data_IF_008097738544
#
_entry.id   IF_008097738544
#
_cell.length_a   1.000
_cell.length_b   1.000
_cell.length_c   1.000
_cell.angle_alpha   90.00
_cell.angle_beta   90.00
_cell.angle_gamma   90.00
#
_symmetry.space_group_name_H-M   'P 1'
#
loop_
_entity.id
_entity.type
_entity.pdbx_description
1 polymer ?
#
# COMPACT_ATOMS: atom_id res chain seq x y z
N UNK A 1 -2.48 -34.60 -49.11
CA UNK A 1 -3.90 -34.37 -48.05
C UNK A 1 -2.44 -34.79 -46.21
N UNK A 2 -2.22 -35.87 -45.91
CA UNK A 2 -1.47 -35.36 -44.81
C UNK A 2 -0.29 -34.15 -44.64
N UNK A 3 0.21 -33.52 -45.87
CA UNK A 3 0.92 -32.41 -45.20
C UNK A 3 0.12 -31.30 -44.82
N UNK A 4 -1.36 -31.22 -45.62
CA UNK A 4 -2.37 -30.35 -45.07
C UNK A 4 -2.93 -30.58 -43.43
N UNK A 5 -3.33 -31.70 -43.02
CA UNK A 5 -3.23 -31.63 -42.02
C UNK A 5 -2.31 -31.62 -40.83
N UNK A 6 -1.03 -31.93 -41.18
CA UNK A 6 0.04 -31.75 -40.13
C UNK A 6 -0.08 -30.27 -39.99
N UNK A 7 0.03 -29.12 -40.90
CA UNK A 7 -0.04 -27.37 -40.81
C UNK A 7 -1.34 -27.29 -40.35
N UNK A 8 -2.18 -28.18 -40.06
CA UNK A 8 -3.85 -27.62 -39.20
C UNK A 8 -3.57 -27.81 -38.08
N UNK A 9 -2.96 -29.19 -38.24
CA UNK A 9 -2.61 -29.54 -36.48
C UNK A 9 -1.35 -28.01 -35.35
N UNK A 10 -0.22 -28.54 -36.57
CA UNK A 10 0.66 -27.39 -35.72
C UNK A 10 0.12 -25.82 -35.73
N UNK A 11 -0.50 -25.66 -36.39
CA UNK A 11 -1.45 -24.01 -35.98
C UNK A 11 -2.18 -24.29 -34.79
N UNK A 12 -3.30 -25.05 -35.16
CA UNK A 12 -3.74 -25.30 -33.82
C UNK A 12 -3.15 -25.74 -32.42
N UNK A 13 -2.10 -26.18 -32.39
CA UNK A 13 -1.24 -26.44 -31.24
C UNK A 13 -0.27 -25.22 -31.42
N UNK A 14 0.00 -24.48 -31.92
CA UNK A 14 0.12 -22.64 -31.22
C UNK A 14 -0.58 -22.00 -30.85
N UNK A 15 -1.61 -21.88 -31.76
CA UNK A 15 -2.95 -21.68 -31.15
C UNK A 15 -3.47 -21.68 -29.83
N UNK A 16 -3.49 -23.18 -29.18
CA UNK A 16 -4.15 -23.85 -27.77
C UNK A 16 -2.94 -23.11 -26.59
N UNK A 17 -1.23 -23.11 -27.46
CA UNK A 17 -0.27 -22.49 -26.56
C UNK A 17 -0.25 -21.14 -26.24
N UNK A 18 -0.72 -19.98 -27.26
CA UNK A 18 -1.09 -18.70 -26.90
C UNK A 18 -2.35 -18.75 -25.76
N UNK A 19 -3.65 -19.31 -26.07
CA UNK A 19 -4.23 -19.36 -25.40
C UNK A 19 -3.98 -19.84 -23.93
N UNK A 20 -3.50 -20.52 -23.44
CA UNK A 20 -2.66 -21.28 -22.42
C UNK A 20 -1.97 -19.98 -21.28
N UNK A 21 -1.63 -19.59 -21.94
CA UNK A 21 -0.11 -18.12 -22.20
C UNK A 21 -1.05 -17.24 -21.29
N UNK A 22 -2.05 -16.77 -22.13
CA UNK A 22 -3.15 -16.12 -22.00
C UNK A 22 -3.66 -16.01 -20.96
N UNK A 23 -4.42 -17.30 -20.44
CA UNK A 23 -5.20 -17.74 -19.52
C UNK A 23 -4.04 -17.32 -18.27
N UNK A 24 -3.22 -17.96 -18.36
CA UNK A 24 -2.14 -18.14 -17.45
C UNK A 24 -1.74 -16.41 -16.93
N UNK A 25 -1.65 -15.58 -17.98
CA UNK A 25 -1.10 -14.42 -17.55
C UNK A 25 -2.01 -13.52 -16.99
N UNK A 26 -3.51 -14.12 -17.38
CA UNK A 26 -4.55 -13.37 -16.63
C UNK A 26 -4.90 -13.61 -15.11
N UNK A 27 -4.26 -14.84 -15.52
CA UNK A 27 -5.05 -15.45 -13.62
C UNK A 27 -3.58 -14.42 -12.49
N UNK A 28 -2.32 -14.51 -12.94
CA UNK A 28 -1.80 -14.00 -12.60
C UNK A 28 -2.12 -12.36 -12.15
N UNK A 29 -2.31 -11.45 -13.28
CA UNK A 29 -2.98 -10.41 -13.07
C UNK A 29 -3.79 -10.28 -11.73
N UNK A 30 -4.79 -11.08 -12.21
CA UNK A 30 -5.99 -11.00 -11.24
C UNK A 30 -5.70 -11.12 -9.74
N UNK A 31 -4.55 -12.34 -9.45
CA UNK A 31 -3.96 -12.07 -8.32
C UNK A 31 -3.13 -10.98 -7.82
N UNK A 32 -2.41 -10.33 -9.01
CA UNK A 32 -1.51 -9.41 -8.15
C UNK A 32 -2.58 -8.30 -7.82
N UNK A 33 -3.64 -7.49 -8.45
CA UNK A 33 -4.84 -6.55 -8.51
C UNK A 33 -5.37 -7.04 -6.84
N UNK A 34 -6.05 -8.56 -6.63
CA UNK A 34 -6.27 -8.53 -5.46
C UNK A 34 -5.26 -8.44 -4.29
N UNK A 35 -4.24 -9.11 -4.37
CA UNK A 35 -3.09 -8.62 -3.29
C UNK A 35 -2.86 -7.09 -3.12
N UNK A 36 -3.09 -6.11 -4.22
CA UNK A 36 -2.63 -4.71 -3.98
C UNK A 36 -4.13 -3.97 -3.31
N UNK A 37 -5.44 -4.83 -4.19
CA UNK A 37 -6.45 -4.06 -3.31
C UNK A 37 -6.34 -4.38 -2.08
N UNK A 38 -6.30 -5.63 -1.21
CA UNK A 38 -6.40 -6.10 0.21
C UNK A 38 -4.92 -4.68 0.35
N UNK A 39 -3.54 -5.26 0.12
CA UNK A 39 -2.68 -4.27 0.88
C UNK A 39 -2.97 -2.95 1.00
N UNK A 40 -3.90 -2.26 -0.06
CA UNK A 40 -4.11 -0.96 0.25
C UNK A 40 -5.51 -0.40 0.89
N UNK A 41 -6.47 -1.62 1.08
CA UNK A 41 -7.32 -1.21 1.58
C UNK A 41 -7.23 -1.47 3.84
N UNK A 42 -6.20 -2.44 3.85
CA UNK A 42 -5.52 -2.72 5.27
C UNK A 42 -5.09 -1.36 5.24
N UNK A 43 -3.77 -0.44 4.62
CA UNK A 43 -3.02 0.11 5.20
C UNK A 43 -4.31 1.33 5.27
N UNK A 44 -5.16 1.85 4.55
CA UNK A 44 -6.09 2.73 5.00
C UNK A 44 -6.73 2.62 5.77
N UNK A 45 -7.01 1.21 6.73
CA UNK A 45 -7.64 1.21 7.86
C UNK A 45 -6.75 1.19 8.89
N UNK A 46 -5.65 0.79 8.67
CA UNK A 46 -4.27 1.14 9.94
C UNK A 46 -4.26 2.45 9.70
N UNK A 47 -4.03 3.73 8.90
CA UNK A 47 -3.94 4.81 8.71
C UNK A 47 -5.10 5.67 9.24
N UNK A 48 -6.21 5.14 9.82
CA UNK A 48 -7.56 5.48 10.40
C UNK A 48 -6.85 5.20 11.68
N UNK A 49 -6.79 4.08 12.29
CA UNK A 49 -6.33 3.59 13.50
C UNK A 49 -5.36 4.69 14.10
N UNK A 50 -4.27 4.93 13.33
CA UNK A 50 -3.17 5.17 13.51
C UNK A 50 -3.49 6.77 13.99
N UNK A 51 -3.87 7.42 13.15
CA UNK A 51 -4.84 8.72 13.67
C UNK A 51 -5.46 8.59 14.94
N UNK A 52 -6.35 7.54 14.94
CA UNK A 52 -6.62 7.45 16.55
C UNK A 52 -5.96 7.62 17.02
N UNK A 53 -4.96 6.41 17.61
CA UNK A 53 -4.09 6.67 18.69
C UNK A 53 -3.24 7.58 18.85
N UNK A 54 -2.58 8.52 17.46
CA UNK A 54 -2.48 10.06 17.81
C UNK A 54 -2.79 11.02 18.54
N UNK A 55 -4.82 10.77 18.37
CA UNK A 55 -5.62 11.49 18.89
C UNK A 55 -5.61 11.68 20.06
N UNK A 56 -5.72 10.34 20.04
CA UNK A 56 -5.90 9.78 22.37
C UNK A 56 -4.82 10.25 22.59
N UNK A 57 -3.10 10.12 22.22
CA UNK A 57 -2.04 10.39 22.64
C UNK A 57 -1.86 11.57 23.21
N UNK A 58 -2.51 12.74 22.58
CA UNK A 58 -2.76 14.37 22.78
C UNK A 58 -2.99 13.98 24.28
N UNK A 59 -1.87 15.10 24.93
CA UNK A 59 -2.35 15.26 25.64
C UNK A 59 -2.98 16.88 26.08
N UNK A 60 -4.39 16.79 26.39
CA UNK A 60 -5.11 17.92 26.42
C UNK A 60 -5.43 18.82 27.68
N UNK A 61 -5.06 18.54 28.23
CA UNK A 61 -4.82 18.48 29.96
C UNK A 61 -3.37 19.07 30.37
N UNK A 62 -3.44 20.83 30.63
CA UNK A 62 -1.62 21.04 30.88
C UNK A 62 -1.46 20.63 32.22
N UNK A 63 -2.57 20.12 33.20
CA UNK A 63 -1.82 19.34 34.12
C UNK A 63 -1.98 17.86 34.82
N UNK A 64 -1.90 17.20 33.17
CA UNK A 64 -1.32 15.70 33.37
C UNK A 64 -0.20 15.59 34.45
N UNK A 65 -0.17 14.02 34.92
CA UNK A 65 0.36 13.22 35.65
C UNK A 65 1.66 13.27 34.63
N UNK A 66 3.20 13.21 35.61
CA UNK A 66 4.02 12.73 35.01
C UNK A 66 4.34 11.20 34.08
N UNK A 67 3.26 10.37 34.62
CA UNK A 67 3.35 9.03 34.22
C UNK A 67 2.29 9.11 32.98
N UNK A 68 0.88 9.73 33.09
CA UNK A 68 0.39 10.28 32.05
C UNK A 68 1.46 11.29 30.33
N UNK A 69 1.99 11.73 30.85
CA UNK A 69 2.98 12.27 29.86
C UNK A 69 3.87 11.26 29.31
N UNK A 70 4.33 10.43 30.35
CA UNK A 70 5.46 9.35 29.63
C UNK A 70 4.91 8.18 29.12
N UNK A 71 3.57 7.91 29.14
CA UNK A 71 2.52 6.87 28.85
C UNK A 71 2.16 7.45 26.95
N UNK A 72 1.72 8.92 27.12
CA UNK A 72 1.84 9.60 26.08
C UNK A 72 3.11 9.29 25.03
N UNK A 73 4.20 9.46 25.62
CA UNK A 73 5.33 10.02 24.70
C UNK A 73 5.68 8.21 24.17
N UNK A 74 5.94 7.35 25.23
CA UNK A 74 5.86 5.67 24.77
C UNK A 74 4.64 5.90 23.64
N UNK A 75 3.56 6.06 23.48
CA UNK A 75 2.56 5.32 22.53
C UNK A 75 3.45 6.06 21.45
N UNK A 76 3.32 7.68 21.27
CA UNK A 76 3.66 7.80 20.03
C UNK A 76 4.87 7.83 19.40
N UNK A 77 6.38 7.37 20.47
CA UNK A 77 7.08 6.77 19.96
C UNK A 77 7.23 5.42 19.07
N UNK A 78 6.56 4.66 19.48
CA UNK A 78 5.69 3.47 19.20
C UNK A 78 4.90 3.58 17.54
N UNK A 79 4.24 4.78 17.78
CA UNK A 79 3.79 4.86 16.46
C UNK A 79 4.04 5.32 15.34
N UNK A 80 5.62 6.55 15.91
CA UNK A 80 7.01 6.58 14.88
C UNK A 80 7.43 5.58 14.29
N UNK A 81 7.67 4.29 14.90
CA UNK A 81 8.52 3.17 14.61
C UNK A 81 7.38 2.30 13.43
N UNK A 82 6.43 1.87 13.70
CA UNK A 82 5.17 1.36 13.07
C UNK A 82 4.77 2.59 11.55
N UNK A 83 4.83 3.59 11.47
CA UNK A 83 5.24 4.44 10.43
C UNK A 83 6.22 4.59 9.65
N UNK A 84 6.98 4.36 10.07
CA UNK A 84 8.26 4.40 9.11
C UNK A 84 8.31 3.01 8.64
N UNK A 85 7.59 1.67 9.34
CA UNK A 85 7.24 0.15 8.60
C UNK A 85 6.56 0.34 7.46
N UNK A 86 5.35 0.90 7.71
CA UNK A 86 4.19 1.35 6.73
C UNK A 86 5.00 1.85 5.42
N UNK A 87 5.99 2.64 5.38
CA UNK A 87 6.32 4.09 4.43
C UNK A 87 7.20 2.80 3.62
N UNK A 88 7.53 1.73 3.70
CA UNK A 88 8.38 0.89 2.89
C UNK A 88 7.22 -0.18 2.13
N UNK A 89 5.94 0.09 2.53
CA UNK A 89 5.04 -0.78 2.09
C UNK A 89 4.03 0.69 0.93
N UNK A 90 3.88 1.39 1.13
CA UNK A 90 4.09 2.68 0.19
C UNK A 90 4.63 2.20 -0.77
N UNK A 91 6.14 2.46 -0.64
CA UNK A 91 7.25 2.93 -1.38
C UNK A 91 6.46 1.74 -3.11
N UNK A 92 6.36 -0.08 -2.24
CA UNK A 92 6.20 -0.89 -2.59
C UNK A 92 5.02 -1.33 -3.77
N UNK A 93 4.24 -0.21 -3.23
CA UNK A 93 2.93 -0.15 -3.84
C UNK A 93 2.76 1.04 -4.79
N UNK A 94 3.69 2.00 -4.78
CA UNK A 94 4.29 3.01 -5.78
C UNK A 94 4.47 2.41 -6.73
N UNK A 95 5.67 1.28 -6.77
CA UNK A 95 6.32 0.53 -7.58
C UNK A 95 5.48 -0.55 -8.64
N UNK A 96 4.16 -0.99 -8.19
CA UNK A 96 3.72 -1.76 -8.24
C UNK A 96 2.35 -1.12 -9.41
N UNK A 97 1.87 0.05 -8.51
CA UNK A 97 0.93 0.80 -9.79
C UNK A 97 1.79 1.69 -11.19
N UNK A 98 2.65 2.23 -11.03
CA UNK A 98 3.73 2.44 -12.24
C UNK A 98 4.20 1.40 -12.94
N UNK A 99 4.39 0.41 -12.45
CA UNK A 99 4.40 -1.22 -13.37
C UNK A 99 3.32 -1.00 -14.14
N UNK A 100 2.17 -1.46 -13.40
CA UNK A 100 0.87 -1.67 -13.93
C UNK A 100 0.23 -0.57 -14.80
N UNK A 101 0.35 1.05 -14.94
CA UNK A 101 0.05 1.96 -15.74
C UNK A 101 0.75 2.11 -16.96
N UNK A 102 1.86 1.54 -16.68
CA UNK A 102 2.91 1.06 -18.29
C UNK A 102 2.22 0.07 -18.85
N UNK A 103 1.93 -1.14 -18.46
CA UNK A 103 1.58 -2.02 -18.90
C UNK A 103 -0.44 -2.04 -19.46
N UNK A 104 -0.81 -1.22 -18.69
CA UNK A 104 -2.28 -1.04 -19.11
C UNK A 104 -2.98 0.38 -20.01
N UNK A 105 -1.65 0.92 -20.62
CA UNK A 105 -2.41 2.05 -21.58
C UNK A 105 -3.16 3.06 -20.57
N UNK A 106 -2.79 3.42 -19.16
CA UNK A 106 -2.99 4.05 -18.65
C UNK A 106 -4.66 3.86 -17.65
N UNK A 107 -5.10 2.56 -17.74
CA UNK A 107 -6.55 2.12 -17.15
C UNK A 107 -6.06 2.16 -15.29
N UNK A 108 -4.99 2.16 -14.52
CA UNK A 108 -4.46 2.23 -13.46
C UNK A 108 -4.36 3.69 -12.61
N UNK A 109 -4.61 4.51 -13.75
CA UNK A 109 -4.76 6.06 -13.22
C UNK A 109 -5.03 6.38 -11.95
N UNK A 110 -6.41 6.03 -11.51
CA UNK A 110 -7.30 5.95 -10.03
C UNK A 110 -6.26 4.84 -9.17
N UNK A 111 -6.08 4.36 -9.36
CA UNK A 111 -5.15 3.15 -8.19
C UNK A 111 -3.86 3.67 -8.05
N UNK A 112 -3.22 5.01 -9.14
CA UNK A 112 -1.89 5.61 -8.69
C UNK A 112 -2.20 6.63 -7.98
N UNK A 113 -3.53 7.34 -8.44
CA UNK A 113 -4.01 8.43 -7.63
C UNK A 113 -4.08 7.92 -6.23
N UNK A 114 -5.08 6.86 -5.62
CA UNK A 114 -5.08 6.40 -4.45
C UNK A 114 -4.02 6.32 -3.61
N UNK A 115 -2.80 5.28 -3.86
CA UNK A 115 -1.34 5.27 -3.61
C UNK A 115 -1.01 6.32 -3.00
N UNK A 116 -0.78 7.39 -4.14
CA UNK A 116 -0.40 8.89 -4.00
C UNK A 116 -0.85 9.50 -2.37
N UNK A 117 -2.42 9.52 -2.68
CA UNK A 117 -3.05 10.05 -1.73
C UNK A 117 -2.67 8.92 -0.14
N UNK A 118 -2.58 7.63 -0.04
CA UNK A 118 -2.11 7.00 1.22
C UNK A 118 -0.94 7.59 1.52
N UNK A 119 -0.29 7.76 0.18
CA UNK A 119 1.51 8.15 0.91
C UNK A 119 1.68 9.45 1.14
N UNK A 120 0.84 10.34 1.07
CA UNK A 120 0.49 11.90 1.57
C UNK A 120 0.18 12.17 2.96
N UNK A 121 -1.11 11.32 3.04
CA UNK A 121 -1.61 10.89 4.91
C UNK A 121 -0.70 10.38 5.27
N UNK A 122 0.36 9.47 4.96
CA UNK A 122 0.97 8.62 5.76
C UNK A 122 2.08 9.80 6.08
N UNK A 123 2.73 10.45 5.48
CA UNK A 123 3.72 11.26 5.58
C UNK A 123 3.47 12.33 6.21
N UNK A 124 2.06 13.10 6.50
CA UNK A 124 1.98 14.00 7.21
C UNK A 124 1.00 13.65 8.72
N UNK A 125 1.19 12.27 9.13
CA UNK A 125 0.98 11.84 10.09
C UNK A 125 2.30 11.57 10.98
N UNK A 126 3.38 10.93 9.77
CA UNK A 126 4.50 11.15 10.79
C UNK A 126 5.09 12.39 11.10
N UNK A 127 4.29 13.93 9.81
CA UNK A 127 4.87 14.61 10.61
C UNK A 127 4.88 15.47 11.88
N UNK A 128 3.32 14.95 11.90
CA UNK A 128 2.11 15.19 13.23
C UNK A 128 2.39 14.31 14.64
N UNK A 129 3.19 12.88 14.29
CA UNK A 129 3.76 12.77 15.26
C UNK A 129 5.25 12.76 15.80
N UNK A 130 6.15 13.46 14.62
CA UNK A 130 7.44 14.09 15.35
C UNK A 130 7.14 15.36 15.91
N UNK A 131 6.11 16.00 15.72
CA UNK A 131 5.72 17.15 15.95
C UNK A 131 5.26 17.19 17.45
N UNK A 132 4.31 16.19 17.64
CA UNK A 132 3.88 16.01 18.97
C UNK A 132 4.84 15.31 20.04
N UNK A 133 5.79 14.56 19.56
CA UNK A 133 7.01 13.91 20.61
C UNK A 133 7.47 14.51 21.15
N UNK A 134 8.03 16.30 19.85
CA UNK A 134 9.02 16.81 20.27
C UNK A 134 8.65 18.33 21.01
N UNK A 135 6.81 18.34 20.85
CA UNK A 135 6.23 19.08 21.67
C UNK A 135 6.24 18.65 23.07
N UNK A 136 6.31 17.56 23.57
CA UNK A 136 6.60 16.78 25.22
C UNK A 136 7.36 16.77 25.46
N UNK A 137 8.37 16.56 24.74
CA UNK A 137 10.40 16.91 25.33
C UNK A 137 10.52 18.33 25.92
N UNK A 138 9.57 18.86 25.16
CA UNK A 138 10.42 20.44 25.55
C UNK A 138 11.18 20.95 24.56
N UNK A 139 11.05 22.38 24.32
CA UNK A 139 12.22 23.08 23.34
C UNK A 139 13.85 22.83 24.02
#
# INVERSE_FOLDING_TARGET
LHNKLQKVNLHWEKETRALDNWRKGLQQALLRCKDFHDQTQNLILWLAHADSRRNEAQITDPNADLNTILECQRALMQLEEELMEQQLKVYSLEELTAYLLMKSDGEYIEADEKVHVIGRKLRQLTEQVSHDLKAIQGD
#
